data_IF_229671639581
#
_entry.id   IF_229671639581
#
_cell.length_a   1.000
_cell.length_b   1.000
_cell.length_c   1.000
_cell.angle_alpha   90.00
_cell.angle_beta   90.00
_cell.angle_gamma   90.00
#
_symmetry.space_group_name_H-M   'P 1'
#
loop_
_entity.id
_entity.type
_entity.pdbx_description
1 polymer ?
#
# COMPACT_ATOMS: atom_id res chain seq x y z
N UNK A 1 -32.68 -69.07 -22.50
CA UNK A 1 -34.43 -68.34 -23.04
C UNK A 1 -35.11 -67.46 -22.07
N UNK A 2 -34.88 -66.10 -21.83
CA UNK A 2 -35.82 -65.22 -21.02
C UNK A 2 -35.92 -64.31 -22.22
N UNK A 3 -37.03 -63.58 -22.67
CA UNK A 3 -37.58 -62.57 -23.87
C UNK A 3 -37.11 -61.47 -23.59
N UNK A 4 -37.74 -60.79 -25.26
CA UNK A 4 -36.49 -58.93 -25.36
C UNK A 4 -37.72 -58.43 -24.58
N UNK A 5 -38.13 -58.55 -23.80
CA UNK A 5 -39.36 -57.25 -22.96
C UNK A 5 -39.06 -57.09 -21.27
N UNK A 6 -37.85 -57.56 -21.49
CA UNK A 6 -36.95 -57.73 -19.99
C UNK A 6 -35.31 -57.40 -19.86
N UNK A 7 -35.10 -57.04 -21.00
CA UNK A 7 -33.70 -56.39 -21.39
C UNK A 7 -33.32 -54.69 -21.46
N UNK A 8 -34.23 -54.03 -21.54
CA UNK A 8 -34.97 -52.83 -21.45
C UNK A 8 -35.11 -51.84 -20.43
N UNK A 9 -34.73 -52.45 -19.03
CA UNK A 9 -34.82 -51.48 -18.23
C UNK A 9 -33.05 -51.14 -17.17
N UNK A 10 -32.26 -51.48 -18.21
CA UNK A 10 -31.24 -51.09 -17.46
C UNK A 10 -30.14 -50.38 -18.62
N UNK A 11 -30.41 -48.89 -18.45
CA UNK A 11 -29.70 -47.93 -19.62
C UNK A 11 -30.04 -46.42 -19.27
N UNK A 12 -29.73 -45.76 -18.23
CA UNK A 12 -30.01 -44.80 -17.63
C UNK A 12 -29.75 -44.01 -16.57
N UNK A 13 -28.23 -44.31 -16.14
CA UNK A 13 -27.13 -43.61 -15.24
C UNK A 13 -26.97 -42.47 -16.35
N UNK A 14 -27.83 -41.28 -16.02
CA UNK A 14 -27.27 -40.21 -16.50
C UNK A 14 -26.79 -39.08 -15.26
N UNK A 15 -25.63 -39.40 -15.36
CA UNK A 15 -24.90 -38.59 -13.93
C UNK A 15 -25.34 -37.01 -13.87
N UNK A 16 -26.05 -36.80 -12.57
CA UNK A 16 -26.79 -35.75 -13.10
C UNK A 16 -25.71 -35.00 -11.94
N UNK A 17 -25.04 -34.30 -12.98
CA UNK A 17 -23.66 -33.13 -12.46
C UNK A 17 -24.57 -32.28 -11.39
N UNK A 18 -24.75 -32.54 -10.13
CA UNK A 18 -25.23 -30.82 -9.66
C UNK A 18 -24.04 -30.19 -10.07
N UNK A 19 -24.30 -29.51 -10.88
CA UNK A 19 -23.49 -27.91 -11.17
C UNK A 19 -23.64 -27.10 -9.71
N UNK A 20 -23.26 -27.33 -8.97
CA UNK A 20 -23.05 -26.18 -8.08
C UNK A 20 -22.66 -24.64 -8.56
N UNK A 21 -24.01 -24.09 -9.30
CA UNK A 21 -23.16 -22.65 -9.36
C UNK A 21 -23.17 -22.11 -7.91
N UNK A 22 -21.71 -21.84 -7.43
CA UNK A 22 -21.56 -21.20 -6.61
C UNK A 22 -21.94 -19.57 -7.27
N UNK A 23 -23.32 -19.49 -6.44
CA UNK A 23 -23.55 -18.01 -6.83
C UNK A 23 -22.08 -16.91 -6.26
N UNK A 24 -22.45 -15.79 -7.16
CA UNK A 24 -20.85 -14.80 -6.63
C UNK A 24 -21.61 -14.48 -5.28
N UNK A 25 -20.47 -14.53 -4.51
CA UNK A 25 -20.19 -13.78 -2.84
C UNK A 25 -20.79 -11.96 -3.84
N UNK A 26 -21.82 -11.86 -2.92
CA UNK A 26 -22.57 -10.71 -3.25
C UNK A 26 -22.09 -9.85 -2.76
N UNK A 27 -20.86 -9.09 -2.90
CA UNK A 27 -19.67 -8.01 -2.46
C UNK A 27 -21.17 -7.25 -1.46
N UNK A 28 -20.90 -7.08 -0.30
CA UNK A 28 -22.44 -6.29 0.14
C UNK A 28 -21.87 -5.07 0.15
N UNK A 29 -22.60 -4.07 -0.41
CA UNK A 29 -22.80 -2.74 -0.69
C UNK A 29 -21.91 -2.27 -1.80
N UNK A 30 -22.29 -0.85 -2.09
CA UNK A 30 -21.83 -0.33 -3.80
C UNK A 30 -20.11 -0.57 -3.95
N UNK A 31 -19.94 -0.77 -4.50
CA UNK A 31 -18.56 -1.00 -5.22
C UNK A 31 -17.92 0.60 -4.81
N UNK A 32 -16.74 0.66 -4.06
CA UNK A 32 -15.50 1.78 -4.09
C UNK A 32 -15.46 2.35 -4.67
N UNK A 33 -15.21 3.60 -5.13
CA UNK A 33 -14.54 4.07 -6.87
C UNK A 33 -13.14 4.42 -6.22
N UNK A 34 -12.54 5.09 -4.96
CA UNK A 34 -11.31 5.69 -5.26
C UNK A 34 -10.54 4.91 -4.09
N UNK A 35 -11.05 3.78 -3.09
CA UNK A 35 -10.84 2.85 -2.92
C UNK A 35 -9.85 1.83 -3.40
N UNK A 36 -8.72 1.48 -3.39
CA UNK A 36 -7.73 0.22 -3.52
C UNK A 36 -7.40 -0.61 -2.35
N UNK A 37 -6.37 -1.45 -3.12
CA UNK A 37 -5.89 -2.31 -2.55
C UNK A 37 -4.48 -2.21 -2.94
N UNK A 38 -3.67 -1.98 -1.82
CA UNK A 38 -1.77 -2.50 -1.70
C UNK A 38 -1.25 -3.65 -1.39
N UNK A 39 -0.81 -4.20 -2.32
CA UNK A 39 0.21 -5.39 -2.45
C UNK A 39 0.61 -5.84 -0.72
N UNK A 40 1.26 -4.66 -0.19
CA UNK A 40 1.61 -5.14 1.24
C UNK A 40 0.39 -5.35 2.05
N UNK A 41 -0.80 -5.11 2.15
CA UNK A 41 -1.80 -5.26 2.68
C UNK A 41 -2.31 -6.49 3.19
N UNK A 42 -2.06 -6.95 2.13
CA UNK A 42 -2.32 -8.67 1.80
C UNK A 42 -1.37 -9.95 1.70
N UNK A 43 -0.29 -9.38 2.08
CA UNK A 43 1.43 -10.05 2.41
C UNK A 43 1.13 -11.24 2.97
N UNK A 44 0.42 -11.77 3.69
CA UNK A 44 -0.20 -13.05 4.31
C UNK A 44 -0.80 -14.25 3.15
N UNK A 45 -1.91 -13.66 2.64
CA UNK A 45 -2.28 -14.08 1.39
C UNK A 45 -1.46 -14.51 0.27
N UNK A 46 -0.53 -13.66 -0.39
CA UNK A 46 0.10 -13.39 -1.69
C UNK A 46 1.54 -14.85 -1.28
N UNK A 47 2.04 -14.51 0.23
CA UNK A 47 2.90 -15.36 1.08
C UNK A 47 1.96 -17.08 0.52
N UNK A 48 0.49 -16.77 1.17
CA UNK A 48 -0.16 -18.20 1.04
C UNK A 48 -0.20 -19.03 -0.02
N UNK A 49 -0.68 -18.36 -0.83
CA UNK A 49 -0.64 -18.54 -2.41
C UNK A 49 0.49 -18.96 -3.02
N UNK A 50 1.18 -18.27 -2.83
CA UNK A 50 3.08 -18.63 -3.70
C UNK A 50 3.70 -19.83 -3.05
N UNK A 51 3.66 -20.20 -1.90
CA UNK A 51 3.76 -21.24 -0.62
C UNK A 51 3.08 -22.65 -1.11
N UNK A 52 1.73 -22.36 -1.66
CA UNK A 52 1.44 -23.55 -1.72
C UNK A 52 0.83 -23.47 -3.39
N UNK A 53 1.82 -22.87 -4.35
CA UNK A 53 1.58 -22.96 -6.13
C UNK A 53 0.11 -22.57 -6.29
N UNK A 54 -0.95 -21.67 -5.52
CA UNK A 54 -1.94 -21.37 -5.89
C UNK A 54 -2.41 -20.53 -6.88
N UNK A 55 -2.92 -20.77 -7.79
CA UNK A 55 -2.95 -19.35 -8.67
C UNK A 55 -3.95 -18.02 -8.01
N UNK A 56 -3.04 -16.64 -8.15
CA UNK A 56 -3.65 -15.63 -7.02
C UNK A 56 -3.78 -14.37 -7.86
N UNK A 57 -4.91 -14.00 -8.74
CA UNK A 57 -4.74 -13.00 -9.61
C UNK A 57 -5.20 -11.94 -8.73
N UNK A 58 -4.37 -10.52 -8.24
CA UNK A 58 -4.58 -10.09 -6.74
C UNK A 58 -5.61 -8.66 -8.03
N UNK A 59 -5.43 -8.53 -9.05
CA UNK A 59 -6.94 -7.80 -9.78
C UNK A 59 -8.27 -8.19 -9.29
N UNK A 60 -8.03 -9.81 -9.78
CA UNK A 60 -9.71 -10.35 -9.25
C UNK A 60 -9.97 -10.35 -8.32
N UNK A 61 -9.00 -10.63 -6.99
CA UNK A 61 -9.32 -10.24 -5.80
C UNK A 61 -9.42 -9.10 -5.25
N UNK A 62 -8.41 -7.69 -5.59
CA UNK A 62 -9.55 -6.67 -5.16
C UNK A 62 -10.90 -6.52 -5.58
N UNK A 63 -11.23 -6.72 -7.29
CA UNK A 63 -12.73 -6.36 -7.60
C UNK A 63 -13.55 -7.22 -6.53
N UNK A 64 -12.98 -8.78 -6.27
CA UNK A 64 -14.32 -9.10 -5.74
C UNK A 64 -14.63 -8.46 -4.10
N UNK A 65 -13.46 -8.11 -3.76
CA UNK A 65 -13.66 -7.12 -2.28
C UNK A 65 -14.64 -6.00 -2.83
N UNK A 66 -15.27 -5.60 -3.83
CA UNK A 66 -15.37 -4.27 -4.70
C UNK A 66 -14.57 -3.09 -4.73
N UNK A 67 -13.59 -3.04 -4.67
CA UNK A 67 -12.56 -2.38 -5.01
C UNK A 67 -12.30 -1.70 -6.11
N UNK A 68 -12.21 0.14 -6.22
CA UNK A 68 -12.29 0.52 -7.50
C UNK A 68 -11.11 1.13 -7.80
N UNK A 69 -10.02 0.68 -7.43
CA UNK A 69 -8.89 1.11 -7.94
C UNK A 69 -7.67 -0.75 -7.86
N UNK A 70 -6.57 -0.74 -7.78
CA UNK A 70 -5.72 -1.62 -7.44
C UNK A 70 -3.99 -1.35 -7.90
N UNK A 71 -3.68 -1.31 -6.75
CA UNK A 71 -1.93 -1.57 -7.06
C UNK A 71 -1.29 -2.61 -7.15
N UNK A 72 -0.97 -3.18 -8.29
CA UNK A 72 -0.29 -4.20 -9.38
C UNK A 72 1.18 -3.47 -9.80
N UNK A 73 1.53 -4.72 -10.48
CA UNK A 73 2.86 -4.54 -11.07
C UNK A 73 1.96 -5.22 -12.72
N UNK A 74 2.72 -4.73 -13.61
CA UNK A 74 2.52 -4.78 -15.24
C UNK A 74 2.86 -6.65 -15.27
N UNK A 75 2.19 -7.04 -15.81
CA UNK A 75 2.14 -8.43 -16.71
C UNK A 75 3.54 -8.75 -17.47
N UNK A 76 3.78 -7.37 -17.77
CA UNK A 76 4.66 -7.50 -19.04
C UNK A 76 5.02 -6.03 -19.74
N UNK A 77 6.02 -5.99 -20.47
CA UNK A 77 6.05 -5.08 -21.73
C UNK A 77 5.75 -5.11 -23.04
N UNK A 78 4.88 -6.73 -23.02
CA UNK A 78 4.58 -7.21 -24.48
C UNK A 78 2.85 -6.46 -24.39
N UNK A 79 3.36 -5.92 -25.87
CA UNK A 79 2.14 -5.12 -26.18
C UNK A 79 0.44 -6.02 -26.07
N UNK A 80 0.48 -7.27 -26.30
CA UNK A 80 -0.98 -7.68 -26.06
C UNK A 80 -1.36 -8.30 -24.64
N UNK A 81 0.04 -8.40 -24.19
CA UNK A 81 -0.39 -8.44 -22.67
C UNK A 81 -0.72 -7.38 -21.96
N UNK A 82 -0.18 -5.83 -22.17
CA UNK A 82 -0.76 -4.87 -21.88
C UNK A 82 -2.34 -4.73 -22.45
N UNK A 83 -2.31 -4.25 -23.93
CA UNK A 83 -3.90 -4.14 -24.16
C UNK A 83 -4.83 -5.40 -23.48
N UNK A 84 -4.56 -6.35 -22.98
CA UNK A 84 -5.52 -7.70 -22.07
C UNK A 84 -5.55 -7.05 -21.09
N UNK A 85 -4.12 -6.80 -20.71
CA UNK A 85 -4.68 -6.03 -18.99
C UNK A 85 -5.29 -4.60 -18.81
N UNK A 86 -5.09 -4.01 -19.43
CA UNK A 86 -6.01 -2.63 -19.52
C UNK A 86 -7.02 -2.96 -19.73
N UNK A 87 -7.86 -3.86 -20.93
CA UNK A 87 -9.03 -4.14 -21.47
C UNK A 87 -9.54 -4.55 -19.98
N UNK A 88 -9.01 -5.46 -19.51
CA UNK A 88 -9.67 -6.09 -18.25
C UNK A 88 -10.08 -5.19 -16.58
N UNK A 89 -8.81 -3.84 -16.73
CA UNK A 89 -8.99 -3.24 -15.91
C UNK A 89 -10.50 -2.21 -16.02
N UNK A 90 -10.57 -1.84 -17.23
CA UNK A 90 -11.68 -0.75 -18.07
C UNK A 90 -13.14 -1.95 -17.61
N UNK A 91 -12.96 -2.98 -18.03
CA UNK A 91 -14.41 -3.95 -18.18
C UNK A 91 -14.60 -3.79 -16.16
N UNK A 92 -13.35 -4.05 -15.39
CA UNK A 92 -14.06 -3.79 -14.35
C UNK A 92 -14.44 -3.02 -13.46
N UNK A 93 -14.22 -1.63 -14.63
CA UNK A 93 -14.52 -0.25 -14.05
C UNK A 93 -13.82 0.18 -12.97
N UNK A 94 -12.26 -0.47 -12.45
CA UNK A 94 -10.91 -0.33 -11.82
C UNK A 94 -10.10 1.03 -12.55
N UNK A 95 -9.21 1.71 -11.81
CA UNK A 95 -8.12 1.94 -11.91
C UNK A 95 -7.09 1.33 -11.35
N UNK A 96 -5.07 1.61 -11.69
CA UNK A 96 -4.02 0.72 -11.46
C UNK A 96 -3.34 2.15 -11.03
N UNK A 97 -3.06 1.64 -10.11
CA UNK A 97 -1.31 2.09 -9.82
C UNK A 97 -0.07 1.10 -10.17
N UNK A 98 0.75 1.47 -10.57
CA UNK A 98 1.84 0.18 -11.12
C UNK A 98 3.27 0.73 -10.67
N UNK A 99 3.46 -0.20 -10.10
CA UNK A 99 5.78 -0.15 -9.79
C UNK A 99 6.05 -0.76 -10.75
N UNK A 100 7.31 -0.01 -11.16
CA UNK A 100 8.09 0.06 -12.59
C UNK A 100 9.37 0.26 -11.78
N UNK A 101 10.63 -0.87 -11.87
CA UNK A 101 11.56 -0.37 -11.65
C UNK A 101 12.55 1.38 -11.91
N UNK A 102 12.71 2.00 -11.31
CA UNK A 102 13.37 3.18 -11.15
C UNK A 102 14.96 2.94 -12.03
N UNK A 103 14.83 3.90 -12.64
CA UNK A 103 16.67 4.39 -13.42
C UNK A 103 17.79 4.50 -12.09
N UNK A 104 18.48 3.72 -11.88
CA UNK A 104 19.68 3.39 -11.26
C UNK A 104 20.90 4.71 -11.79
N UNK A 105 21.21 4.35 -12.47
CA UNK A 105 21.77 5.27 -13.72
C UNK A 105 21.51 5.25 -14.78
N UNK A 106 22.40 6.44 -15.93
CA UNK A 106 22.18 7.08 -17.14
C UNK A 106 21.43 5.32 -17.70
N UNK A 107 22.61 4.11 -18.26
CA UNK A 107 22.29 3.27 -18.79
C UNK A 107 20.67 2.45 -18.91
N UNK A 108 20.11 2.61 -17.54
CA UNK A 108 19.16 2.19 -17.26
C UNK A 108 18.02 2.80 -17.79
N UNK A 109 17.91 4.29 -17.87
CA UNK A 109 17.13 5.09 -18.68
C UNK A 109 16.25 5.06 -19.59
N UNK A 110 16.59 4.17 -20.70
CA UNK A 110 15.91 3.96 -21.76
C UNK A 110 15.17 2.27 -21.11
N UNK A 111 15.80 1.42 -20.02
CA UNK A 111 14.64 0.51 -19.93
C UNK A 111 13.16 0.89 -19.32
N UNK A 112 13.64 2.14 -18.53
CA UNK A 112 12.74 2.58 -17.54
C UNK A 112 11.74 3.81 -18.15
N UNK A 113 12.39 4.33 -19.93
CA UNK A 113 11.16 4.50 -20.87
C UNK A 113 10.63 3.97 -21.28
N UNK A 114 11.09 2.26 -21.67
CA UNK A 114 10.05 1.64 -22.23
C UNK A 114 9.16 0.94 -21.52
N UNK A 115 9.49 0.89 -19.64
CA UNK A 115 8.01 0.24 -19.06
C UNK A 115 7.34 1.77 -18.41
N UNK A 116 8.17 3.02 -18.51
CA UNK A 116 6.72 4.03 -18.12
C UNK A 116 5.64 4.15 -19.23
N UNK A 117 6.59 4.13 -20.97
CA UNK A 117 5.51 3.95 -22.01
C UNK A 117 4.73 2.65 -22.14
N UNK A 118 5.07 1.44 -21.60
CA UNK A 118 4.16 0.05 -21.06
C UNK A 118 3.16 0.32 -20.18
N UNK A 119 3.05 1.34 -18.97
CA UNK A 119 2.59 1.92 -18.07
C UNK A 119 1.63 2.58 -18.44
N UNK A 120 1.76 3.55 -19.14
CA UNK A 120 1.12 4.48 -20.04
C UNK A 120 -0.10 3.92 -20.85
N UNK A 121 0.73 2.89 -21.82
CA UNK A 121 -0.76 1.89 -22.40
C UNK A 121 -1.28 1.06 -21.92
N UNK A 122 -1.27 0.71 -21.04
CA UNK A 122 -1.93 -0.33 -19.79
C UNK A 122 -2.66 1.11 -18.93
N UNK A 123 -3.06 2.22 -19.14
CA UNK A 123 -3.68 2.90 -18.49
C UNK A 123 -3.53 3.40 -17.11
N UNK A 124 -2.20 3.07 -16.76
CA UNK A 124 -2.18 3.35 -15.20
C UNK A 124 -2.35 4.81 -15.13
N UNK A 125 -2.70 4.89 -14.05
CA UNK A 125 -3.40 5.83 -13.06
C UNK A 125 -1.57 7.30 -12.37
N UNK A 126 -1.52 6.28 -11.52
CA UNK A 126 -0.12 6.66 -11.11
C UNK A 126 0.71 5.97 -11.14
N UNK A 127 2.35 5.97 -11.19
CA UNK A 127 3.54 4.93 -10.52
C UNK A 127 3.56 5.00 -9.16
N UNK A 128 3.85 4.16 -8.13
CA UNK A 128 4.37 4.25 -7.09
C UNK A 128 6.13 3.73 -6.61
N UNK A 129 6.34 4.21 -6.01
CA UNK A 129 7.74 3.73 -5.25
C UNK A 129 7.94 4.42 -3.93
N UNK A 130 8.02 3.30 -3.16
CA UNK A 130 9.08 2.80 -1.79
C UNK A 130 10.13 3.07 -2.18
N UNK A 131 11.33 3.92 -1.84
CA UNK A 131 12.58 4.26 -2.19
C UNK A 131 13.63 3.90 -1.06
N UNK A 132 12.91 3.84 0.02
CA UNK A 132 13.70 3.37 1.52
C UNK A 132 13.19 2.39 2.24
N UNK A 133 14.12 1.70 3.32
CA UNK A 133 13.60 1.16 4.06
C UNK A 133 13.54 1.65 5.31
N UNK A 134 13.02 1.16 6.37
CA UNK A 134 13.20 1.62 7.94
C UNK A 134 14.54 2.15 8.46
N UNK A 135 14.46 3.84 8.07
CA UNK A 135 15.84 4.45 8.28
C UNK A 135 16.38 3.63 9.40
N UNK A 136 15.84 3.52 10.99
CA UNK A 136 16.39 3.34 12.47
C UNK A 136 16.87 1.94 12.58
N UNK A 137 16.65 1.10 10.96
CA UNK A 137 17.20 -0.38 11.18
C UNK A 137 17.75 -0.21 10.08
N UNK A 138 17.85 0.38 9.15
CA UNK A 138 19.16 0.40 7.70
C UNK A 138 19.81 1.31 7.72
N UNK A 139 20.13 2.25 8.74
CA UNK A 139 21.59 2.97 8.60
C UNK A 139 22.10 2.69 10.61
N UNK A 140 23.32 2.60 10.37
CA UNK A 140 24.22 3.32 11.59
C UNK A 140 24.76 4.89 11.50
N UNK A 141 24.65 4.81 10.81
CA UNK A 141 25.20 6.56 10.57
C UNK A 141 24.31 7.72 10.06
N UNK A 142 24.13 9.02 10.47
CA UNK A 142 24.59 10.08 9.05
C UNK A 142 24.82 9.90 7.68
N UNK A 143 25.92 9.60 7.98
CA UNK A 143 26.59 9.77 5.81
C UNK A 143 25.68 8.63 4.89
N UNK A 144 25.99 7.85 6.03
CA UNK A 144 24.85 6.81 5.08
C UNK A 144 23.67 6.51 4.74
N UNK A 145 22.25 7.51 6.04
CA UNK A 145 21.49 8.20 5.27
C UNK A 145 21.56 8.70 4.25
N UNK A 146 22.37 10.09 4.67
CA UNK A 146 22.94 11.10 3.97
C UNK A 146 23.05 11.03 2.08
N UNK A 147 23.75 9.84 2.53
CA UNK A 147 24.11 9.25 0.82
C UNK A 147 23.07 8.67 0.07
N UNK A 148 22.66 7.69 0.90
CA UNK A 148 21.37 7.37 0.24
C UNK A 148 19.90 7.81 0.23
N UNK A 149 20.07 9.05 0.81
CA UNK A 149 18.95 9.84 0.36
C UNK A 149 19.35 10.87 -0.94
N UNK A 150 20.44 11.52 -0.79
CA UNK A 150 21.33 11.85 -2.19
C UNK A 150 20.81 10.97 -3.51
N UNK A 151 21.25 9.65 -3.40
CA UNK A 151 20.97 8.87 -4.15
C UNK A 151 19.49 8.95 -4.82
N UNK A 152 18.50 8.51 -4.04
CA UNK A 152 17.05 8.69 -4.44
C UNK A 152 17.25 9.98 -5.04
N UNK A 153 17.65 11.16 -4.56
CA UNK A 153 17.55 12.30 -5.22
C UNK A 153 17.70 12.70 -6.53
N UNK A 154 19.00 11.90 -6.88
CA UNK A 154 19.55 11.12 -8.59
C UNK A 154 18.89 10.49 -9.32
N UNK A 155 18.47 9.27 -8.72
CA UNK A 155 17.55 8.07 -9.36
C UNK A 155 16.25 9.03 -10.09
N UNK A 156 15.52 10.15 -9.17
CA UNK A 156 14.45 11.22 -9.53
C UNK A 156 14.81 11.94 -10.39
N UNK A 157 15.94 12.57 -10.62
CA UNK A 157 16.73 13.53 -11.57
C UNK A 157 16.74 12.71 -12.70
N UNK A 158 17.17 11.72 -12.80
CA UNK A 158 17.28 10.71 -14.73
C UNK A 158 16.12 10.54 -14.35
N UNK A 159 14.99 10.12 -13.78
CA UNK A 159 13.51 9.83 -13.68
C UNK A 159 12.58 10.60 -14.49
N UNK A 160 12.73 12.08 -13.82
CA UNK A 160 11.47 13.02 -14.57
C UNK A 160 11.37 13.15 -15.56
N UNK A 161 12.77 14.08 -16.07
CA UNK A 161 12.58 13.85 -17.97
C UNK A 161 11.50 12.72 -18.54
N UNK A 162 11.95 11.24 -18.13
CA UNK A 162 11.17 10.23 -19.00
C UNK A 162 9.42 10.40 -18.32
N UNK A 163 9.48 10.73 -17.26
CA UNK A 163 8.16 10.69 -16.44
C UNK A 163 6.96 11.82 -17.09
N UNK A 164 7.69 12.92 -17.31
CA UNK A 164 7.49 14.10 -18.57
C UNK A 164 6.95 13.96 -19.78
N UNK A 165 7.91 13.61 -20.44
CA UNK A 165 7.66 12.94 -21.66
C UNK A 165 6.62 12.13 -22.08
N UNK A 166 5.94 11.17 -20.90
CA UNK A 166 5.03 10.19 -21.22
C UNK A 166 3.78 11.05 -20.47
N UNK A 167 3.67 12.24 -19.56
CA UNK A 167 2.95 12.58 -18.69
C UNK A 167 2.13 11.43 -17.87
N UNK A 168 3.28 10.59 -17.34
CA UNK A 168 3.15 9.86 -16.27
C UNK A 168 3.50 10.86 -15.13
N UNK A 169 2.13 10.25 -13.95
CA UNK A 169 2.71 10.46 -12.28
C UNK A 169 3.86 9.34 -11.72
N UNK A 170 4.40 9.81 -11.04
CA UNK A 170 5.11 8.85 -10.24
C UNK A 170 5.13 9.63 -8.32
N UNK A 171 3.49 9.07 -7.49
CA UNK A 171 4.15 9.10 -6.08
C UNK A 171 5.37 8.66 -5.52
N UNK A 172 6.31 8.99 -4.86
CA UNK A 172 6.99 8.68 -3.94
C UNK A 172 6.46 8.47 -2.28
N UNK A 173 6.72 7.50 -2.37
CA UNK A 173 5.83 7.00 -0.69
C UNK A 173 6.91 7.22 0.48
N UNK A 174 5.92 8.44 1.24
CA UNK A 174 6.84 8.20 2.56
C UNK A 174 7.24 7.44 3.65
N UNK A 175 8.04 6.48 2.92
CA UNK A 175 8.40 4.89 3.72
C UNK A 175 8.88 5.27 4.90
N UNK A 176 8.78 5.75 5.80
CA UNK A 176 9.87 5.79 7.19
C UNK A 176 11.04 5.76 6.76
N UNK A 177 11.23 6.76 5.59
CA UNK A 177 13.00 6.79 5.49
C UNK A 177 13.18 8.31 5.59
N UNK A 178 12.51 9.29 5.66
CA UNK A 178 12.73 10.77 4.97
C UNK A 178 11.79 10.99 5.78
N UNK A 179 11.51 12.24 6.84
CA UNK A 179 11.02 13.23 7.22
C UNK A 179 10.06 13.93 6.64
N UNK A 180 8.76 14.17 7.08
CA UNK A 180 7.87 14.62 6.02
C UNK A 180 8.58 16.13 5.35
N UNK A 181 9.60 16.99 6.06
CA UNK A 181 9.50 17.92 5.85
C UNK A 181 10.62 17.81 4.89
N UNK A 182 11.60 17.18 4.74
CA UNK A 182 12.72 16.96 4.25
C UNK A 182 12.09 16.40 2.93
N UNK A 183 10.74 15.35 2.60
CA UNK A 183 10.52 14.89 1.11
C UNK A 183 10.05 16.30 0.62
N UNK A 184 8.89 17.13 1.37
CA UNK A 184 8.25 18.04 1.29
C UNK A 184 9.37 19.10 0.24
N UNK A 185 10.33 19.54 1.10
CA UNK A 185 11.50 20.28 0.30
C UNK A 185 12.13 19.91 -0.72
N UNK A 186 12.29 18.35 -1.07
CA UNK A 186 12.84 17.91 -2.15
C UNK A 186 11.76 18.00 -3.24
N UNK A 187 10.59 17.44 -2.88
CA UNK A 187 9.62 17.32 -3.86
C UNK A 187 9.42 18.67 -4.42
N UNK A 188 9.27 19.60 -4.13
CA UNK A 188 9.54 21.70 -3.93
C UNK A 188 10.55 22.07 -5.11
N UNK A 189 11.54 21.25 -4.43
CA UNK A 189 12.95 21.75 -5.47
C UNK A 189 13.04 21.04 -6.78
N UNK A 190 12.24 19.20 -6.49
CA UNK A 190 12.22 18.75 -7.98
C UNK A 190 11.31 19.54 -9.00
N UNK A 191 10.28 19.89 -8.44
CA UNK A 191 9.52 21.00 -8.87
C UNK A 191 8.48 21.11 -10.65
N UNK A 192 8.13 19.66 -10.48
CA UNK A 192 7.75 18.89 -11.40
C UNK A 192 6.49 18.29 -11.19
N UNK A 193 5.58 18.87 -12.44
CA UNK A 193 4.00 18.01 -11.91
C UNK A 193 3.91 17.07 -12.04
N UNK A 194 5.09 15.68 -12.48
CA UNK A 194 5.00 14.31 -12.72
C UNK A 194 5.57 13.46 -11.15
N UNK A 195 6.05 14.26 -10.27
CA UNK A 195 6.96 13.54 -9.63
C UNK A 195 5.52 14.49 -8.17
N UNK A 196 5.40 13.32 -7.33
CA UNK A 196 4.25 13.95 -6.05
C UNK A 196 4.74 12.83 -5.32
N UNK A 197 3.86 12.43 -3.99
CA UNK A 197 4.00 12.19 -2.96
C UNK A 197 2.89 11.21 -3.17
N UNK A 198 3.00 10.00 -3.19
CA UNK A 198 1.64 8.55 -2.45
C UNK A 198 2.49 8.72 -1.14
N UNK A 199 1.28 9.36 -0.58
CA UNK A 199 0.82 9.49 0.65
C UNK A 199 0.53 8.70 1.96
N UNK A 200 1.43 7.88 2.59
CA UNK A 200 1.15 6.91 3.48
C UNK A 200 0.42 7.31 4.96
N UNK A 201 -0.77 7.53 5.86
CA UNK A 201 -1.28 8.29 7.00
C UNK A 201 -0.28 7.99 8.09
N UNK A 202 0.25 6.28 8.29
CA UNK A 202 1.23 6.09 9.56
C UNK A 202 2.33 6.23 9.46
N UNK A 203 3.40 6.30 8.32
CA UNK A 203 4.27 5.87 8.08
C UNK A 203 5.71 6.87 9.50
N UNK A 204 5.20 8.17 9.21
CA UNK A 204 6.11 8.84 9.71
C UNK A 204 6.06 9.13 11.35
N UNK A 205 4.97 8.71 11.80
CA UNK A 205 5.27 8.28 13.11
C UNK A 205 6.18 7.98 14.17
N UNK A 206 6.82 6.35 12.91
CA UNK A 206 8.39 5.80 13.49
C UNK A 206 9.03 7.23 13.23
N UNK A 207 9.22 7.96 13.12
CA UNK A 207 10.44 9.34 12.58
C UNK A 207 9.97 10.46 13.74
N UNK A 208 8.98 10.17 15.15
CA UNK A 208 8.65 11.31 15.73
C UNK A 208 7.46 12.24 15.04
N UNK A 209 6.92 11.95 14.14
CA UNK A 209 5.85 13.25 13.52
C UNK A 209 4.51 12.57 13.87
N UNK A 210 4.22 14.10 14.17
CA UNK A 210 2.16 13.90 14.22
C UNK A 210 1.63 13.66 12.63
N UNK A 211 0.48 12.90 12.99
CA UNK A 211 -0.09 12.31 11.64
C UNK A 211 -0.28 13.75 10.75
N UNK A 212 -1.04 14.81 11.28
CA UNK A 212 -1.47 16.08 11.30
C UNK A 212 -0.57 16.90 10.40
N UNK A 213 0.57 16.79 11.29
CA UNK A 213 1.56 17.68 10.41
C UNK A 213 2.18 17.06 9.18
N UNK A 214 2.17 16.32 9.15
CA UNK A 214 2.84 14.54 7.68
C UNK A 214 2.03 15.47 7.01
N UNK A 215 0.91 15.21 6.66
CA UNK A 215 -0.45 15.70 6.14
C UNK A 215 -0.59 16.96 5.73
N UNK A 216 -0.25 17.90 6.69
CA UNK A 216 0.09 18.77 6.06
C UNK A 216 1.31 19.60 5.11
N UNK A 217 2.48 18.79 5.64
CA UNK A 217 3.60 19.00 4.70
C UNK A 217 3.12 18.59 3.56
N UNK A 218 2.63 16.93 3.49
CA UNK A 218 3.10 16.48 2.08
C UNK A 218 1.71 16.93 0.88
N UNK A 219 0.73 16.93 2.05
CA UNK A 219 -0.79 17.08 1.05
C UNK A 219 -0.49 17.98 -0.20
N UNK A 220 0.12 19.19 -0.39
CA UNK A 220 0.41 19.77 -1.71
C UNK A 220 0.38 18.94 -2.64
N UNK A 221 1.41 18.01 -2.51
CA UNK A 221 2.34 17.11 -3.41
C UNK A 221 1.93 15.85 -3.91
N UNK A 222 0.94 15.23 -2.77
CA UNK A 222 -0.35 13.97 -2.80
C UNK A 222 -1.19 13.56 -4.15
N UNK A 223 -0.44 12.46 -4.79
CA UNK A 223 -1.31 12.02 -6.04
C UNK A 223 -2.21 10.85 -5.59
N UNK A 224 -1.45 9.99 -4.67
CA UNK A 224 -2.43 8.46 -4.14
C UNK A 224 -2.10 8.45 -3.13
N UNK A 225 -2.83 7.18 -1.99
CA UNK A 225 -2.30 7.12 -0.97
C UNK A 225 -2.21 5.73 -0.52
N UNK A 226 -1.66 5.30 0.91
CA UNK A 226 -1.83 3.82 1.42
C UNK A 226 -2.51 4.19 2.45
N UNK A 227 -3.92 3.88 2.45
CA UNK A 227 -4.76 3.97 3.86
C UNK A 227 -5.02 2.92 4.78
N UNK A 228 -4.55 3.38 6.04
CA UNK A 228 -4.20 2.31 7.06
C UNK A 228 -4.53 3.02 8.18
N UNK A 229 -4.74 2.23 9.21
CA UNK A 229 -4.79 2.85 10.40
C UNK A 229 -3.72 2.12 11.65
N UNK A 230 -3.21 2.99 12.65
CA UNK A 230 -1.91 2.65 13.90
C UNK A 230 -2.52 2.64 15.02
N UNK A 231 -1.84 1.37 15.22
CA UNK A 231 -1.95 1.66 16.92
C UNK A 231 -0.61 1.85 17.62
N UNK A 232 -0.52 2.68 18.83
CA UNK A 232 0.63 2.61 19.50
C UNK A 232 1.05 2.24 20.84
N UNK A 233 1.81 1.46 21.72
CA UNK A 233 2.01 1.01 22.96
C UNK A 233 3.33 1.21 23.27
N UNK A 234 3.32 1.40 24.48
CA UNK A 234 5.08 1.98 25.14
C UNK A 234 5.61 0.55 25.03
N UNK A 235 7.13 0.29 25.11
CA UNK A 235 7.75 -0.10 25.18
C UNK A 235 8.95 -0.52 25.52
N UNK A 236 10.31 -1.01 26.17
CA UNK A 236 11.18 -0.58 27.21
C UNK A 236 12.13 0.48 26.14
N UNK A 237 12.43 0.05 24.87
CA UNK A 237 13.41 0.99 23.81
C UNK A 237 12.51 1.85 23.53
N UNK A 238 11.13 2.37 23.56
CA UNK A 238 10.59 3.21 22.72
C UNK A 238 9.12 3.34 22.56
N UNK A 239 8.71 2.96 21.43
CA UNK A 239 7.17 2.38 21.37
C UNK A 239 6.90 1.77 20.22
N UNK A 240 6.25 0.47 20.20
CA UNK A 240 5.54 -0.01 19.52
C UNK A 240 4.57 0.64 18.55
N UNK A 241 4.85 0.40 17.07
CA UNK A 241 3.70 0.97 15.85
C UNK A 241 3.15 -0.26 15.12
N UNK A 242 1.83 -0.28 15.32
CA UNK A 242 1.18 -1.81 14.48
C UNK A 242 0.02 -0.91 13.80
N UNK A 243 -0.03 -1.50 12.49
CA UNK A 243 -1.49 -1.65 11.63
C UNK A 243 -2.70 -2.09 12.42
N UNK A 244 -3.10 -1.76 12.52
CA UNK A 244 -4.47 -2.08 12.84
C UNK A 244 -6.41 -1.51 11.92
N UNK A 245 -7.38 -2.43 12.19
CA UNK A 245 -8.14 -2.19 10.99
C UNK A 245 -8.74 -1.30 11.12
N UNK A 246 -9.02 -0.19 10.42
CA UNK A 246 -9.60 1.31 9.86
C UNK A 246 -10.46 1.56 11.39
N UNK A 247 -10.06 2.49 11.84
CA UNK A 247 -11.37 3.13 13.20
C UNK A 247 -10.98 2.30 14.33
N UNK A 248 -9.90 1.53 14.73
CA UNK A 248 -9.52 0.99 15.53
C UNK A 248 -8.49 1.42 16.23
N UNK A 249 -7.76 2.55 15.63
CA UNK A 249 -6.53 3.19 15.77
C UNK A 249 -6.85 4.55 16.25
N UNK A 250 -5.18 5.61 16.34
CA UNK A 250 -5.03 6.53 16.58
C UNK A 250 -5.25 8.28 15.54
N UNK A 251 -5.50 7.50 14.57
CA UNK A 251 -5.43 8.23 13.28
C UNK A 251 -6.51 8.68 12.85
N UNK A 252 -6.75 10.10 12.49
CA UNK A 252 -7.97 10.68 12.52
C UNK A 252 -8.26 10.38 10.88
N UNK A 253 -9.10 9.27 10.24
CA UNK A 253 -8.68 8.84 8.89
C UNK A 253 -9.89 9.72 7.87
N UNK A 254 -11.11 9.81 9.41
CA UNK A 254 -12.24 10.79 8.35
C UNK A 254 -12.25 11.86 7.85
N UNK A 255 -10.66 13.04 8.76
CA UNK A 255 -10.27 14.28 8.31
C UNK A 255 -9.16 14.49 7.57
N UNK A 256 -8.54 13.08 7.85
CA UNK A 256 -7.24 12.50 6.68
C UNK A 256 -7.91 12.50 5.26
N UNK A 257 -8.70 11.81 4.98
CA UNK A 257 -9.27 11.39 3.90
C UNK A 257 -10.05 12.60 3.11
N UNK A 258 -10.74 13.48 3.82
CA UNK A 258 -11.88 14.64 3.36
C UNK A 258 -10.75 15.42 3.14
N UNK A 259 -9.41 15.57 3.85
CA UNK A 259 -8.67 16.88 3.31
C UNK A 259 -8.19 16.25 2.05
N UNK A 260 -7.88 15.12 1.76
CA UNK A 260 -7.18 14.51 0.83
C UNK A 260 -8.26 14.61 -0.64
N UNK A 261 -9.48 14.04 -0.69
CA UNK A 261 -10.87 14.32 -1.40
C UNK A 261 -10.71 15.98 -1.92
N UNK A 262 -10.85 16.95 -0.93
CA UNK A 262 -10.54 18.22 -1.40
C UNK A 262 -10.05 18.71 -2.38
N UNK A 263 -8.49 18.37 -2.05
CA UNK A 263 -7.75 18.56 -3.20
C UNK A 263 -7.35 17.74 -3.95
N UNK A 264 -8.06 16.79 -4.74
CA UNK A 264 -8.61 15.59 -5.40
C UNK A 264 -9.88 14.80 -5.43
N UNK A 265 -10.74 15.02 -5.79
CA UNK A 265 -12.28 14.33 -5.62
C UNK A 265 -12.01 12.91 -5.90
N UNK A 266 -10.99 12.34 -7.18
CA UNK A 266 -10.70 11.25 -7.88
C UNK A 266 -9.44 10.32 -7.32
N UNK A 267 -9.03 11.28 -5.49
CA UNK A 267 -7.87 10.56 -5.29
C UNK A 267 -7.74 8.90 -5.21
N UNK A 268 -7.09 8.37 -5.40
CA UNK A 268 -6.72 6.69 -4.96
C UNK A 268 -6.46 6.55 -3.52
N UNK A 269 -7.17 5.88 -2.50
CA UNK A 269 -6.80 5.64 -1.35
C UNK A 269 -6.82 3.89 -1.47
N UNK A 270 -5.28 3.36 -1.27
CA UNK A 270 -4.98 1.81 -1.71
C UNK A 270 -5.23 1.21 0.20
N UNK A 271 -5.79 0.19 0.40
CA UNK A 271 -6.30 -0.20 1.74
C UNK A 271 -4.36 -0.72 1.64
N UNK A 272 -3.96 -0.10 2.75
CA UNK A 272 -2.41 -1.17 3.23
C UNK A 272 -2.63 -1.47 4.72
N UNK A 273 -4.14 -2.14 5.15
CA UNK A 273 -3.52 -3.23 6.52
C UNK A 273 -3.01 -4.23 6.44
N UNK A 274 -1.16 -3.85 6.96
CA UNK A 274 -0.49 -4.90 6.60
C UNK A 274 -0.89 -5.87 8.11
N UNK A 275 -1.39 -6.85 8.05
CA UNK A 275 -1.25 -7.95 9.08
C UNK A 275 0.34 -8.30 9.44
N UNK A 276 0.61 -8.17 10.70
CA UNK A 276 2.71 -7.98 10.78
C UNK A 276 2.47 -7.94 12.58
N UNK A 277 3.28 -8.18 13.19
CA UNK A 277 3.59 -7.99 14.27
C UNK A 277 4.47 -6.19 14.13
N UNK A 278 4.33 -5.95 15.58
CA UNK A 278 4.31 -4.60 15.99
C UNK A 278 5.30 -4.48 15.49
N UNK A 279 5.88 -2.95 14.62
CA UNK A 279 7.05 -2.56 14.61
C UNK A 279 8.06 -1.67 16.07
N UNK A 280 9.25 -1.95 16.29
CA UNK A 280 9.35 -1.59 17.07
C UNK A 280 9.90 -0.18 16.49
N UNK A 281 9.97 1.11 17.59
CA UNK A 281 10.18 1.98 17.48
C UNK A 281 11.08 2.77 18.67
N UNK A 282 12.54 2.53 18.74
CA UNK A 282 13.52 2.93 19.38
C UNK A 282 14.34 4.02 19.71
N UNK A 283 13.17 4.57 19.94
CA UNK A 283 13.55 6.11 20.45
C UNK A 283 14.61 6.13 21.29
N UNK A 284 14.54 5.16 21.87
CA UNK A 284 15.77 5.62 23.86
C UNK A 284 17.54 4.91 23.51
N UNK A 285 17.25 4.48 22.08
CA UNK A 285 18.45 3.80 21.88
C UNK A 285 19.36 4.79 20.97
N UNK A 286 20.44 5.18 20.72
CA UNK A 286 21.94 5.37 20.60
C UNK A 286 21.40 5.51 18.98
N UNK A 287 21.11 3.87 18.49
CA UNK A 287 21.61 3.94 17.38
C UNK A 287 19.84 4.47 16.48
N UNK A 288 18.69 4.68 16.98
CA UNK A 288 18.06 5.65 16.48
C UNK A 288 18.49 7.04 16.06
N UNK A 289 18.71 7.75 16.79
CA UNK A 289 19.04 9.01 16.70
C UNK A 289 20.74 8.94 15.86
N UNK A 290 21.60 7.78 15.59
CA UNK A 290 22.70 8.21 15.08
C UNK A 290 22.76 8.52 13.31
N UNK A 291 21.11 8.83 12.85
CA UNK A 291 20.81 8.83 11.17
C UNK A 291 20.49 10.64 11.37
N UNK A 292 20.26 11.01 12.38
CA UNK A 292 20.00 12.42 12.33
C UNK A 292 21.13 13.70 12.31
N UNK A 293 21.06 15.06 11.93
CA UNK A 293 21.77 15.86 11.87
C UNK A 293 20.94 17.12 12.06
N UNK A 294 21.39 18.04 13.73
CA UNK A 294 20.49 18.98 13.38
C UNK A 294 20.44 20.28 12.82
N UNK A 295 21.36 20.46 11.51
CA UNK A 295 21.82 20.68 10.53
C UNK A 295 20.92 21.16 9.17
N UNK A 296 21.08 19.24 8.64
CA UNK A 296 20.44 18.57 7.53
C UNK A 296 19.25 17.74 7.64
N UNK A 297 19.07 16.97 8.67
CA UNK A 297 17.79 16.34 9.31
C UNK A 297 17.36 16.43 10.30
N UNK A 298 16.80 17.40 11.22
CA UNK A 298 16.90 17.82 12.48
C UNK A 298 15.60 16.44 12.83
N UNK A 299 16.10 16.34 14.41
CA UNK A 299 13.95 16.06 14.89
C UNK A 299 14.64 16.72 15.95
N UNK A 300 14.26 17.46 16.31
CA UNK A 300 13.46 18.10 16.92
C UNK A 300 12.65 17.65 18.69
N UNK A 301 13.67 18.04 19.58
CA UNK A 301 13.25 17.04 20.88
C UNK A 301 11.73 17.33 21.51
N UNK A 302 11.23 18.36 21.14
CA UNK A 302 9.74 18.93 21.02
C UNK A 302 8.46 18.18 19.79
N UNK A 303 9.38 17.22 18.95
CA UNK A 303 8.56 16.35 18.02
C UNK A 303 8.41 14.73 18.72
N UNK A 304 9.63 14.37 19.34
CA UNK A 304 9.48 13.05 20.01
C UNK A 304 8.59 13.28 21.17
N UNK A 305 8.41 14.80 21.86
CA UNK A 305 7.63 14.51 23.30
C UNK A 305 6.27 14.83 22.63
N UNK A 306 6.22 15.06 21.32
CA UNK A 306 4.29 15.07 21.22
C UNK A 306 4.29 13.77 21.09
N UNK A 307 5.06 12.74 19.97
CA UNK A 307 4.73 11.61 19.75
C UNK A 307 4.77 10.67 20.78
N UNK A 308 5.26 11.13 21.75
CA UNK A 308 5.76 10.34 23.23
C UNK A 308 4.29 10.50 23.87
N UNK A 309 3.61 11.49 24.01
CA UNK A 309 2.54 12.13 24.63
C UNK A 309 1.23 11.26 23.54
N UNK A 310 1.77 10.95 22.50
CA UNK A 310 0.46 10.77 21.55
C UNK A 310 0.37 9.04 22.21
N UNK A 311 1.62 8.25 22.11
CA UNK A 311 2.10 6.70 22.48
C UNK A 311 1.10 6.73 23.97
N UNK A 312 1.43 7.94 25.17
CA UNK A 312 1.14 7.46 26.30
C UNK A 312 -0.36 7.75 26.39
N UNK A 313 -1.31 8.76 25.77
CA UNK A 313 -2.74 8.88 25.87
C UNK A 313 -3.50 7.71 25.18
N UNK A 314 -3.11 7.40 24.16
CA UNK A 314 -3.44 6.49 23.08
C UNK A 314 -3.19 4.64 23.12
N UNK A 315 -3.34 4.18 24.73
CA UNK A 315 -3.02 3.24 25.11
C UNK A 315 -3.77 1.86 24.51
N UNK A 316 -3.76 1.23 23.53
CA UNK A 316 -4.48 0.16 22.94
C UNK A 316 -5.77 -0.18 23.63
N UNK A 317 -6.90 0.12 23.11
CA UNK A 317 -8.02 -0.94 23.97
C UNK A 317 -8.04 -2.46 24.32
N UNK A 318 -7.43 -3.36 23.33
CA UNK A 318 -7.15 -4.26 22.77
C UNK A 318 -5.82 -4.71 22.88
N UNK A 319 -5.50 -6.02 23.19
CA UNK A 319 -3.83 -5.87 22.80
C UNK A 319 -3.71 -5.83 21.61
N UNK A 320 -2.55 -5.37 20.02
CA UNK A 320 -1.91 -5.01 19.26
C UNK A 320 -1.38 -6.40 19.01
N UNK A 321 -2.07 -6.84 17.14
CA UNK A 321 -1.57 -7.79 16.72
C UNK A 321 -0.37 -8.21 16.54
N UNK A 322 -0.17 -9.85 17.05
CA UNK A 322 0.65 -10.34 16.89
C UNK A 322 0.67 -11.24 15.76
N UNK A 323 1.60 -11.80 15.21
CA UNK A 323 1.59 -12.94 14.09
C UNK A 323 2.51 -13.90 14.53
N UNK A 324 3.61 -13.77 15.11
CA UNK A 324 4.35 -14.57 16.33
C UNK A 324 3.62 -15.61 16.75
N UNK A 325 3.56 -16.93 16.25
CA UNK A 325 3.34 -17.93 17.49
C UNK A 325 1.87 -18.34 16.47
N UNK A 326 1.42 -17.72 15.61
CA UNK A 326 -0.09 -18.62 14.76
C UNK A 326 0.64 -18.68 13.93
N UNK A 327 -0.13 -20.26 13.41
CA UNK A 327 -0.46 -20.81 12.35
C UNK A 327 -0.70 -20.56 10.97
N UNK A 328 -0.22 -20.57 9.51
CA UNK A 328 -0.34 -19.96 8.62
C UNK A 328 -1.75 -19.67 8.15
N UNK A 329 -2.52 -20.75 8.76
CA UNK A 329 -4.57 -20.68 8.53
C UNK A 329 -4.25 -19.71 9.37
N UNK A 330 -4.53 -19.78 10.53
CA UNK A 330 -4.39 -18.49 11.38
C UNK A 330 -3.48 -17.32 11.13
N UNK A 331 -2.93 -17.27 10.84
CA UNK A 331 -2.37 -15.66 9.93
C UNK A 331 -3.52 -14.85 9.05
N UNK A 332 -3.90 -16.13 7.93
CA UNK A 332 -4.51 -15.88 7.14
C UNK A 332 -6.10 -15.70 7.45
N UNK A 333 -6.51 -16.19 8.21
CA UNK A 333 -7.79 -15.64 8.50
C UNK A 333 -7.76 -14.28 8.97
N UNK A 334 -6.18 -14.12 10.21
CA UNK A 334 -6.65 -13.01 10.96
C UNK A 334 -6.10 -12.06 9.92
N UNK A 335 -5.54 -12.03 8.91
CA UNK A 335 -5.20 -10.60 7.46
C UNK A 335 -7.08 -10.66 6.87
N UNK A 336 -7.60 -11.29 6.74
CA UNK A 336 -9.33 -11.64 5.91
C UNK A 336 -9.96 -11.06 6.89
N UNK A 337 -9.97 -11.18 8.04
CA UNK A 337 -11.15 -10.16 8.83
C UNK A 337 -10.32 -8.76 9.03
N UNK A 338 -9.26 -8.26 9.08
CA UNK A 338 -8.37 -7.08 9.27
C UNK A 338 -8.97 -6.18 7.79
N UNK A 339 -8.74 -6.82 6.45
CA UNK A 339 -9.31 -6.46 5.99
C UNK A 339 -10.88 -6.08 5.83
N UNK A 340 -11.68 -6.99 5.75
CA UNK A 340 -13.38 -7.04 6.10
C UNK A 340 -13.60 -6.20 6.92
N UNK A 341 -13.12 -5.82 7.92
CA UNK A 341 -13.36 -5.04 9.06
C UNK A 341 -12.60 -3.11 8.39
N UNK A 342 -11.70 -3.22 8.06
CA UNK A 342 -11.25 -2.15 7.79
C UNK A 342 -12.11 -1.62 5.93
N UNK A 343 -12.68 -2.51 5.45
CA UNK A 343 -13.90 -2.18 4.12
C UNK A 343 -14.68 -1.63 5.22
N UNK A 344 -15.39 -2.49 6.05
CA UNK A 344 -16.76 -2.17 6.70
C UNK A 344 -16.82 -0.81 7.24
N UNK A 345 -15.60 -0.52 7.81
CA UNK A 345 -15.37 1.34 8.15
C UNK A 345 -15.76 2.29 7.22
N UNK A 346 -14.78 1.80 5.90
CA UNK A 346 -15.03 2.56 4.94
C UNK A 346 -16.30 2.69 4.53
N UNK A 347 -16.73 1.87 4.02
CA UNK A 347 -18.26 1.71 3.90
C UNK A 347 -19.22 2.64 4.70
N UNK A 348 -18.58 2.54 6.11
CA UNK A 348 -19.67 3.33 6.86
C UNK A 348 -19.33 4.66 6.88
N UNK A 349 -18.01 4.94 6.90
CA UNK A 349 -17.69 6.59 7.47
C UNK A 349 -16.81 7.01 6.62
N UNK A 350 -16.35 6.63 5.32
CA UNK A 350 -15.32 7.17 4.42
C UNK A 350 -16.44 7.10 3.35
N UNK A 351 -16.37 8.32 2.62
CA UNK A 351 -17.33 8.57 1.12
C UNK A 351 -16.03 8.35 -0.07
N UNK A 352 -15.86 6.92 -0.35
CA UNK A 352 -14.45 6.74 -1.06
C UNK A 352 -15.10 5.64 -2.15
#
# INVERSE_FOLDING_TARGET
>A
MLTRRQILRAAGFTSAYFSVKLAPAQAQGRPFRNMGGAPAGFAVRLRWARERNEPFDFVDHCRKLGLGVVETRLPSTDLQAIKNFRQRVEEYNMRAIADVPLPRDESSVAAFDSAVKAAKEAGIFSLHSAMTQRRYEEFDTFEAFKKNFERCQKTIALAEPVLRKHRMRLGIENHKGWRSVEQAAWIKRVGSEWVGVHFDFGNNISLCEDPAETLRALQPYTFACHLKDMAVEPYEDGFLLSEVPLGEGILDIKEMVKTLQKKDPEMPFDLEMITRDPLKIPVFTRKYWATFDDSYSPLPGRDLARVLEIVHKNKPKSPIPRLTGLSPEAQLKLEDENIRKSLDYARQYLEL
#
